data_IF_985408086304
#
_entry.id   IF_985408086304
#
_cell.length_a   1.000
_cell.length_b   1.000
_cell.length_c   1.000
_cell.angle_alpha   90.00
_cell.angle_beta   90.00
_cell.angle_gamma   90.00
#
_symmetry.space_group_name_H-M   'P 1'
#
loop_
_entity.id
_entity.type
_entity.pdbx_description
1 polymer ?
#
# COMPACT_ATOMS: atom_id res chain seq x y z
N UNK A 1 2.02 -10.57 3.80
CA UNK A 1 2.53 -10.12 4.74
C UNK A 1 1.28 -9.99 6.00
N UNK A 2 2.13 -9.93 7.24
CA UNK A 2 1.44 -9.95 8.67
C UNK A 2 0.24 -8.31 8.91
N UNK A 3 0.64 -7.55 7.92
CA UNK A 3 -0.18 -6.36 7.74
C UNK A 3 -1.22 -6.55 7.07
N UNK A 4 -1.31 -7.51 6.31
CA UNK A 4 -2.68 -8.07 5.91
C UNK A 4 -4.21 -8.90 6.66
N UNK A 5 -2.96 -9.58 7.50
CA UNK A 5 -3.87 -10.25 8.34
C UNK A 5 -4.03 -9.66 9.78
N UNK A 6 -3.82 -8.14 10.00
CA UNK A 6 -3.78 -7.36 10.81
C UNK A 6 -5.32 -7.27 11.89
N UNK A 7 -6.29 -7.58 11.05
CA UNK A 7 -7.34 -7.37 11.55
C UNK A 7 -8.31 -8.81 12.12
N UNK A 8 -7.18 -10.03 11.95
CA UNK A 8 -7.48 -11.29 12.27
C UNK A 8 -7.09 -11.04 13.76
N UNK A 9 -5.95 -10.63 14.40
CA UNK A 9 -5.12 -10.64 15.31
C UNK A 9 -5.03 -8.89 16.60
N UNK A 10 -6.20 -8.68 16.37
CA UNK A 10 -6.28 -7.40 16.95
C UNK A 10 -6.12 -6.99 17.88
N UNK A 11 -5.48 -6.63 18.74
CA UNK A 11 -5.66 -6.85 20.45
C UNK A 11 -6.70 -5.06 20.81
N UNK A 12 -7.29 -4.63 19.78
CA UNK A 12 -7.82 -3.28 20.43
C UNK A 12 -9.05 -3.84 18.84
N UNK A 13 -10.35 -3.88 19.51
CA UNK A 13 -10.82 -3.60 18.56
C UNK A 13 -11.35 -2.06 17.57
N UNK A 14 -11.49 -1.89 16.59
CA UNK A 14 -11.90 -1.03 15.63
C UNK A 14 -13.26 -0.32 16.11
N UNK A 15 -12.21 1.46 16.36
CA UNK A 15 -13.56 2.11 16.88
C UNK A 15 -13.88 3.52 15.90
N UNK A 16 -14.82 4.09 16.65
CA UNK A 16 -15.01 5.37 15.59
C UNK A 16 -13.22 6.77 16.06
N UNK A 17 -13.59 7.00 14.87
CA UNK A 17 -12.30 7.98 14.81
C UNK A 17 -10.91 7.50 14.85
N UNK A 18 -10.94 6.17 14.84
CA UNK A 18 -9.52 5.39 15.57
C UNK A 18 -8.32 6.19 14.57
N UNK A 19 -8.00 6.24 13.20
CA UNK A 19 -7.16 6.70 12.67
C UNK A 19 -6.36 8.23 13.64
N UNK A 20 -7.54 9.08 13.53
CA UNK A 20 -7.19 10.62 14.52
C UNK A 20 -6.38 10.22 15.35
N UNK A 21 -7.37 9.21 16.53
CA UNK A 21 -6.90 8.72 17.85
C UNK A 21 -5.43 8.49 18.04
N UNK A 22 -4.45 7.81 16.97
CA UNK A 22 -3.58 7.05 16.98
C UNK A 22 -2.47 8.25 16.23
N UNK A 23 -3.36 8.86 15.27
CA UNK A 23 -2.22 10.32 14.61
C UNK A 23 -2.01 11.26 15.83
N UNK A 24 -3.19 11.74 16.49
CA UNK A 24 -2.49 12.53 17.95
C UNK A 24 -2.41 11.78 19.16
N UNK A 25 -1.88 10.68 19.25
CA UNK A 25 -1.33 10.17 19.74
C UNK A 25 0.12 10.16 19.72
N UNK A 26 0.83 9.44 18.36
CA UNK A 26 1.75 9.56 17.62
C UNK A 26 2.31 10.91 18.22
N UNK A 27 1.68 12.06 17.80
CA UNK A 27 2.03 13.86 17.66
C UNK A 27 2.49 14.01 19.03
N UNK A 28 1.76 13.44 19.92
CA UNK A 28 1.13 14.05 21.31
C UNK A 28 2.56 13.26 22.07
N UNK A 29 3.29 12.22 22.07
CA UNK A 29 4.14 11.36 22.48
C UNK A 29 5.20 11.42 21.59
N UNK A 30 5.39 12.10 20.38
CA UNK A 30 6.42 11.99 19.51
C UNK A 30 6.67 11.03 19.14
N UNK A 31 5.69 9.98 19.04
CA UNK A 31 5.84 8.42 18.80
C UNK A 31 5.80 8.06 17.22
N UNK A 32 7.18 8.97 16.45
CA UNK A 32 7.24 8.75 15.09
C UNK A 32 7.30 7.62 14.54
N UNK A 33 7.68 6.78 14.61
CA UNK A 33 7.85 5.18 14.10
C UNK A 33 7.01 4.52 13.61
N UNK A 34 5.64 5.01 14.14
CA UNK A 34 4.41 3.90 13.98
C UNK A 34 3.66 5.01 12.52
N UNK A 35 4.05 6.29 12.37
CA UNK A 35 3.47 7.30 11.53
C UNK A 35 3.31 6.79 10.24
N UNK A 36 4.26 6.27 9.36
CA UNK A 36 4.28 5.46 8.01
C UNK A 36 3.38 3.94 8.02
N UNK A 37 2.84 3.49 8.83
CA UNK A 37 1.64 2.90 9.31
C UNK A 37 0.45 2.97 8.93
N UNK A 38 0.63 3.79 9.85
CA UNK A 38 -0.74 4.79 9.75
C UNK A 38 -1.24 5.48 8.80
N UNK A 39 -0.22 6.12 8.31
CA UNK A 39 -0.58 7.19 6.50
C UNK A 39 -1.00 5.91 5.60
N UNK A 40 -0.07 5.18 5.64
CA UNK A 40 -0.51 3.52 4.96
C UNK A 40 -1.47 3.65 4.78
N UNK A 41 -2.52 3.26 6.20
CA UNK A 41 -3.78 2.62 6.52
C UNK A 41 -4.52 3.59 5.96
N UNK A 42 -4.47 4.83 6.12
CA UNK A 42 -5.13 5.95 5.85
C UNK A 42 -5.55 6.22 4.46
N UNK A 43 -4.27 5.90 3.66
CA UNK A 43 -4.12 5.66 1.81
C UNK A 43 -5.31 4.94 1.57
N UNK A 44 -5.59 3.53 2.56
CA UNK A 44 -6.54 2.45 1.78
C UNK A 44 -8.01 3.00 2.30
N UNK A 45 -8.06 4.06 3.60
CA UNK A 45 -9.18 4.42 3.29
C UNK A 45 -9.66 5.05 2.56
N UNK A 46 -11.44 5.83 2.01
CA UNK A 46 -11.87 6.89 1.33
C UNK A 46 -11.37 8.22 1.77
N UNK A 47 -10.98 9.06 0.39
CA UNK A 47 -10.60 10.34 1.44
C UNK A 47 -11.42 11.37 1.75
N UNK A 48 -12.43 11.05 2.02
CA UNK A 48 -13.37 11.63 2.69
C UNK A 48 -13.16 11.70 3.86
N UNK A 49 -13.27 10.23 4.51
CA UNK A 49 -13.38 10.12 6.16
C UNK A 49 -11.43 10.09 6.48
N UNK A 50 -10.54 9.88 5.89
CA UNK A 50 -8.93 10.21 5.64
C UNK A 50 -9.40 11.92 5.99
N UNK A 51 -9.77 12.78 5.18
CA UNK A 51 -9.57 14.35 5.31
C UNK A 51 -10.52 14.79 6.49
N UNK A 52 -11.55 14.50 7.45
CA UNK A 52 -11.91 14.38 8.39
C UNK A 52 -10.70 13.97 9.64
N UNK A 53 -10.21 12.97 9.53
CA UNK A 53 -9.70 12.25 10.35
C UNK A 53 -8.35 13.22 10.43
N UNK A 54 -8.03 13.44 9.38
CA UNK A 54 -6.58 14.56 9.78
C UNK A 54 -6.90 16.07 9.93
N UNK A 55 -7.96 16.43 9.19
CA UNK A 55 -8.40 18.14 9.82
C UNK A 55 -8.65 17.95 11.08
N UNK A 56 -8.98 16.41 12.32
CA UNK A 56 -9.30 16.59 13.67
C UNK A 56 -7.87 16.76 14.00
N UNK A 57 -6.84 16.04 13.84
CA UNK A 57 -5.74 16.23 14.55
C UNK A 57 -4.71 17.56 14.09
N UNK A 58 -4.85 18.02 12.77
CA UNK A 58 -4.60 19.23 12.94
C UNK A 58 -5.16 20.09 13.76
N UNK A 59 -6.33 20.31 14.01
CA UNK A 59 -6.99 21.14 15.01
C UNK A 59 -6.54 20.83 16.47
N UNK A 60 -6.02 19.45 17.10
CA UNK A 60 -5.41 19.58 18.31
C UNK A 60 -3.92 19.89 18.25
N UNK A 61 -2.85 19.22 17.20
CA UNK A 61 -1.80 19.31 17.42
C UNK A 61 -1.23 20.90 16.51
N UNK A 62 -1.44 21.41 15.65
CA UNK A 62 -1.28 22.25 15.11
C UNK A 62 -0.22 22.04 13.97
N UNK A 63 -0.08 20.76 13.83
CA UNK A 63 1.19 20.08 12.60
C UNK A 63 0.85 20.13 11.03
N UNK A 64 1.32 20.93 10.46
CA UNK A 64 1.17 20.55 8.93
C UNK A 64 1.24 19.05 8.73
N UNK A 65 -0.04 18.31 8.54
CA UNK A 65 0.40 16.66 8.61
C UNK A 65 -0.60 16.67 6.35
N UNK A 66 -1.32 17.57 6.03
CA UNK A 66 -1.23 17.50 4.98
C UNK A 66 -0.37 17.33 3.94
N UNK A 67 0.34 18.26 3.86
CA UNK A 67 1.61 18.09 2.89
C UNK A 67 2.12 16.77 2.66
N UNK A 68 2.47 16.20 3.90
CA UNK A 68 3.20 14.92 4.20
C UNK A 68 2.40 13.92 3.94
N UNK A 69 1.25 13.74 3.73
CA UNK A 69 0.21 12.88 3.61
C UNK A 69 -0.38 12.99 2.04
N UNK A 70 -0.32 13.73 1.38
CA UNK A 70 -0.68 14.30 0.26
C UNK A 70 0.29 14.21 -1.15
N UNK A 71 1.28 14.25 -0.16
CA UNK A 71 2.89 14.14 -1.74
C UNK A 71 3.13 12.43 -1.07
N UNK A 72 2.69 12.05 0.15
CA UNK A 72 3.23 10.64 -0.07
C UNK A 72 2.33 9.90 -0.01
N UNK A 73 0.81 9.97 -0.51
CA UNK A 73 -0.24 9.01 -0.56
C UNK A 73 -0.22 8.78 -2.37
N UNK A 74 0.44 10.46 -2.98
CA UNK A 74 0.86 10.06 -4.22
C UNK A 74 1.68 9.46 -4.71
N UNK A 75 3.08 9.07 -4.04
CA UNK A 75 4.15 8.84 -4.43
C UNK A 75 3.74 7.05 -3.92
N UNK A 76 3.33 6.65 -2.73
CA UNK A 76 2.91 5.56 -2.49
C UNK A 76 1.50 4.63 -3.66
N UNK A 77 0.77 5.29 -4.21
CA UNK A 77 0.25 5.17 -4.99
C UNK A 77 1.21 4.56 -6.73
N UNK A 78 1.87 5.88 -6.95
CA UNK A 78 2.73 5.21 -8.41
C UNK A 78 3.24 4.47 -7.36
N UNK A 79 4.40 3.73 -6.56
CA UNK A 79 5.47 2.52 -6.66
C UNK A 79 4.00 1.70 -6.65
N UNK A 80 2.95 1.28 -5.68
CA UNK A 80 2.28 0.64 -5.69
C UNK A 80 1.56 0.13 -7.10
N UNK A 81 1.51 0.92 -8.03
CA UNK A 81 0.93 0.88 -9.24
C UNK A 81 2.30 0.33 -10.39
N UNK A 82 3.59 0.54 -9.80
CA UNK A 82 4.59 0.49 -10.45
C UNK A 82 4.74 -1.26 -10.63
N UNK A 83 4.77 -1.24 -9.32
CA UNK A 83 5.23 -2.83 -8.74
C UNK A 83 3.79 -4.04 -9.55
N UNK A 84 2.93 -3.24 -9.22
CA UNK A 84 1.54 -4.30 -9.72
C UNK A 84 1.48 -4.30 -10.95
N UNK A 85 1.95 -3.67 -11.69
CA UNK A 85 1.73 -3.31 -13.32
C UNK A 85 2.87 -3.97 -13.87
N UNK A 86 4.02 -4.33 -12.79
CA UNK A 86 5.66 -4.71 -13.74
C UNK A 86 5.76 -5.85 -14.51
N UNK A 87 4.79 -7.14 -14.00
CA UNK A 87 4.80 -8.42 -14.88
C UNK A 87 4.03 -7.59 -15.83
N UNK A 88 3.34 -7.13 -16.06
CA UNK A 88 3.01 -6.59 -17.81
C UNK A 88 3.86 -6.26 -18.30
N UNK A 89 4.70 -5.41 -17.99
CA UNK A 89 5.67 -4.87 -18.85
C UNK A 89 7.48 -5.46 -18.73
N UNK A 90 7.39 -6.68 -18.23
CA UNK A 90 8.93 -7.58 -18.41
C UNK A 90 8.81 -8.27 -19.29
N UNK A 91 9.23 -8.56 -20.34
CA UNK A 91 9.39 -9.60 -21.29
C UNK A 91 9.24 -10.98 -20.43
N UNK A 92 8.28 -11.44 -20.33
CA UNK A 92 8.42 -12.76 -19.53
C UNK A 92 8.52 -13.94 -20.56
N UNK A 93 9.28 -14.85 -19.90
CA UNK A 93 9.33 -16.43 -20.38
C UNK A 93 9.31 -17.26 -19.73
N UNK A 94 8.29 -18.22 -20.00
CA UNK A 94 7.69 -19.27 -19.17
C UNK A 94 8.87 -20.30 -18.89
N UNK A 95 9.59 -20.41 -17.90
CA UNK A 95 9.59 -21.70 -17.85
C UNK A 95 9.62 -22.83 -17.96
N UNK A 96 8.33 -23.01 -18.65
CA UNK A 96 7.72 -24.46 -19.19
C UNK A 96 7.13 -24.27 -20.89
N UNK A 97 7.43 -25.20 -21.64
CA UNK A 97 7.01 -25.07 -23.01
C UNK A 97 5.74 -24.57 -22.94
N UNK A 98 4.41 -25.25 -22.37
CA UNK A 98 3.31 -25.28 -21.84
C UNK A 98 2.29 -24.10 -22.20
N UNK A 99 2.90 -23.13 -21.99
CA UNK A 99 2.02 -21.72 -22.18
C UNK A 99 2.19 -20.48 -22.86
N UNK A 100 0.88 -20.06 -23.62
CA UNK A 100 0.63 -19.41 -24.59
C UNK A 100 0.58 -18.14 -24.02
N UNK A 101 1.57 -17.78 -23.26
CA UNK A 101 1.81 -16.58 -22.46
C UNK A 101 1.74 -15.20 -23.24
N UNK A 102 2.10 -15.23 -24.92
CA UNK A 102 1.59 -13.69 -25.35
C UNK A 102 0.47 -13.65 -25.29
N UNK A 103 -0.44 -14.78 -25.45
CA UNK A 103 -1.96 -14.50 -25.74
C UNK A 103 -2.44 -14.27 -24.25
N UNK A 104 -1.91 -14.63 -22.92
CA UNK A 104 -2.38 -14.01 -21.97
C UNK A 104 -2.30 -13.03 -21.20
N UNK A 105 -0.73 -12.45 -21.94
CA UNK A 105 -0.19 -11.26 -21.50
C UNK A 105 -0.75 -9.98 -22.26
N UNK A 106 -1.49 -9.95 -23.46
CA UNK A 106 -2.21 -9.24 -24.49
C UNK A 106 -3.70 -9.42 -23.46
N UNK A 107 -4.15 -10.43 -23.28
CA UNK A 107 -5.49 -10.21 -22.31
C UNK A 107 -5.44 -9.78 -21.12
N UNK A 108 -4.30 -10.07 -20.50
CA UNK A 108 -3.98 -8.85 -19.09
C UNK A 108 -4.22 -7.28 -19.24
N UNK A 109 -3.25 -7.22 -20.14
CA UNK A 109 -2.87 -5.57 -20.57
C UNK A 109 -4.12 -4.76 -21.17
N UNK A 110 -5.35 -5.14 -21.98
CA UNK A 110 -6.31 -5.16 -22.54
C UNK A 110 -7.34 -5.13 -21.33
N UNK A 111 -7.37 -5.46 -20.45
CA UNK A 111 -8.05 -5.55 -19.27
C UNK A 111 -7.43 -4.30 -18.67
N UNK A 112 -6.31 -4.34 -17.94
CA UNK A 112 -5.53 -3.36 -17.57
C UNK A 112 -6.09 -1.65 -17.97
N UNK A 113 -5.67 -1.73 -19.17
CA UNK A 113 -6.32 -0.43 -20.10
C UNK A 113 -7.69 -0.57 -20.06
N UNK A 114 -8.64 -1.19 -20.38
CA UNK A 114 -9.72 -1.31 -20.26
C UNK A 114 -10.46 -0.61 -18.72
N UNK A 115 -9.74 -0.98 -17.52
CA UNK A 115 -10.21 -0.75 -16.13
C UNK A 115 -9.61 0.59 -15.93
N UNK A 116 -8.65 1.38 -16.58
CA UNK A 116 -7.93 2.52 -16.02
C UNK A 116 -8.66 3.68 -17.21
N UNK A 117 -9.35 3.05 -18.16
CA UNK A 117 -10.19 4.13 -18.80
C UNK A 117 -11.69 3.96 -18.70
N UNK A 118 -12.10 3.02 -18.54
CA UNK A 118 -13.64 3.09 -18.16
C UNK A 118 -13.88 3.75 -17.00
N UNK A 119 -13.63 3.69 -16.05
CA UNK A 119 -13.65 4.33 -14.85
C UNK A 119 -13.92 6.20 -15.06
N UNK A 120 -14.03 7.00 -15.83
CA UNK A 120 -14.78 8.35 -16.33
C UNK A 120 -16.28 8.58 -15.46
N UNK A 121 -17.07 6.73 -15.05
CA UNK A 121 -18.18 7.04 -14.67
C UNK A 121 -18.00 6.81 -13.08
N UNK A 122 -16.89 6.64 -12.44
CA UNK A 122 -16.94 6.82 -10.95
C UNK A 122 -17.18 5.13 -10.24
N UNK A 123 -17.67 4.67 -10.50
CA UNK A 123 -18.13 3.19 -10.17
C UNK A 123 -16.89 1.85 -10.73
N UNK A 124 -16.24 1.13 -9.98
CA UNK A 124 -15.71 0.26 -10.30
C UNK A 124 -14.22 0.21 -9.58
N UNK A 125 -13.11 -0.94 -9.74
CA UNK A 125 -12.12 -1.64 -8.87
C UNK A 125 -10.85 -0.83 -9.84
N UNK A 126 -10.00 -0.23 -9.85
CA UNK A 126 -8.97 -0.11 -10.64
C UNK A 126 -8.74 -1.64 -11.03
N UNK A 127 -7.75 -1.97 -12.26
CA UNK A 127 -6.88 -2.94 -12.54
C UNK A 127 -5.73 -3.09 -11.32
N UNK A 128 -5.11 -1.92 -10.78
CA UNK A 128 -4.11 -2.01 -9.68
C UNK A 128 -4.94 -2.19 -8.52
N UNK A 129 -5.89 -1.66 -8.35
CA UNK A 129 -6.30 -1.97 -6.63
C UNK A 129 -7.03 -3.50 -6.85
N UNK A 130 -7.31 -3.62 -7.91
CA UNK A 130 -7.56 -5.36 -7.71
C UNK A 130 -6.55 -6.39 -7.72
N UNK A 131 -5.89 -6.31 -8.50
CA UNK A 131 -4.15 -6.33 -8.09
C UNK A 131 -3.56 -7.01 -6.88
N UNK A 132 -3.37 -5.11 -6.11
CA UNK A 132 -3.25 -5.55 -4.64
C UNK A 132 -4.03 -6.16 -3.78
N UNK A 133 -5.12 -5.57 -4.32
CA UNK A 133 -6.12 -6.79 -3.43
C UNK A 133 -6.69 -8.57 -4.00
N UNK A 134 -5.71 -9.04 -4.54
CA UNK A 134 -5.82 -10.54 -5.26
C UNK A 134 -4.73 -10.89 -5.86
N UNK A 135 -3.56 -10.55 -5.00
CA UNK A 135 -2.13 -10.83 -5.52
C UNK A 135 -2.13 -12.50 -5.92
N UNK A 136 -2.62 -13.23 -5.52
CA UNK A 136 -2.17 -14.50 -5.56
C UNK A 136 -3.64 -15.35 -6.32
N UNK A 137 -4.32 -14.32 -7.02
CA UNK A 137 -5.85 -14.88 -7.71
C UNK A 137 -5.11 -13.97 -9.18
N UNK A 138 -3.99 -13.12 -9.62
CA UNK A 138 -4.05 -12.63 -10.50
C UNK A 138 -3.41 -13.47 -11.65
N UNK A 139 -2.67 -14.58 -11.62
CA UNK A 139 -2.29 -15.16 -12.29
C UNK A 139 -3.24 -16.88 -13.34
N UNK A 140 -4.27 -16.93 -12.12
CA UNK A 140 -5.16 -17.82 -12.81
C UNK A 140 -6.88 -16.91 -13.15
N UNK A 141 -6.74 -15.59 -12.66
CA UNK A 141 -7.92 -14.58 -13.67
C UNK A 141 -7.53 -14.91 -15.22
N UNK A 142 -6.16 -14.85 -15.55
CA UNK A 142 -5.94 -14.69 -16.70
C UNK A 142 -5.29 -16.04 -17.35
N UNK A 143 -5.31 -16.84 -16.41
CA UNK A 143 -5.51 -18.67 -16.91
C UNK A 143 -4.23 -18.67 -17.90
N UNK A 144 -2.80 -18.16 -16.46
CA UNK A 144 -1.58 -18.62 -16.61
C UNK A 144 -1.17 -19.71 -16.42
N UNK A 145 -0.25 -20.76 -16.39
CA UNK A 145 -0.05 -22.02 -16.26
C UNK A 145 0.65 -21.26 -14.52
N UNK A 146 0.94 -22.94 -13.98
CA UNK A 146 0.97 -23.09 -12.45
C UNK A 146 2.23 -21.97 -12.29
N UNK A 147 3.07 -22.50 -13.23
CA UNK A 147 4.42 -21.63 -12.73
C UNK A 147 4.93 -20.27 -12.98
N UNK A 148 3.62 -19.95 -13.88
CA UNK A 148 3.54 -18.12 -14.05
C UNK A 148 2.44 -17.65 -13.20
N UNK A 149 1.82 -18.45 -12.73
CA UNK A 149 1.36 -17.90 -11.63
C UNK A 149 2.16 -17.55 -10.00
N UNK A 150 3.52 -18.50 -10.18
CA UNK A 150 4.56 -18.16 -8.76
C UNK A 150 5.26 -17.50 -9.08
N UNK A 151 5.11 -17.10 -10.70
CA UNK A 151 6.50 -15.68 -11.16
C UNK A 151 5.63 -14.64 -10.63
N UNK A 152 4.14 -13.90 -11.36
CA UNK A 152 4.03 -13.04 -10.80
C UNK A 152 3.58 -12.80 -9.44
N UNK A 153 3.15 -14.32 -8.75
CA UNK A 153 2.71 -13.80 -7.24
C UNK A 153 4.20 -13.59 -6.92
N UNK A 154 5.49 -14.05 -7.13
CA UNK A 154 6.56 -13.65 -6.42
C UNK A 154 7.24 -12.13 -6.76
N UNK A 155 7.04 -11.51 -8.12
CA UNK A 155 6.98 -10.61 -8.84
C UNK A 155 6.37 -9.31 -7.92
N UNK A 156 4.96 -10.08 -7.66
CA UNK A 156 4.14 -8.76 -6.51
C UNK A 156 4.83 -8.53 -4.90
N UNK A 157 4.90 -9.85 -4.32
CA UNK A 157 5.52 -10.02 -2.96
C UNK A 157 6.70 -9.44 -3.37
N UNK A 158 7.21 -9.31 -4.03
CA UNK A 158 8.64 -8.47 -3.80
C UNK A 158 8.09 -7.26 -3.94
N UNK A 159 7.51 -6.58 -5.06
CA UNK A 159 7.40 -5.56 -5.39
C UNK A 159 7.05 -4.45 -3.69
N UNK A 160 6.09 -5.16 -3.02
CA UNK A 160 5.32 -4.81 -1.46
C UNK A 160 6.83 -4.87 -0.79
N UNK A 161 7.33 -5.89 -0.50
CA UNK A 161 8.75 -5.63 0.21
C UNK A 161 9.49 -4.40 0.41
N UNK A 162 9.60 -4.07 -1.20
CA UNK A 162 10.16 -2.57 -1.97
C UNK A 162 9.33 -1.42 -1.55
N UNK A 163 7.95 -1.64 -1.52
CA UNK A 163 7.26 -0.43 -1.05
C UNK A 163 7.10 -0.07 0.38
N UNK A 164 7.28 -1.16 1.04
CA UNK A 164 7.15 -1.58 2.47
C UNK A 164 8.78 -0.97 2.51
N UNK A 165 9.69 -1.47 2.26
CA UNK A 165 11.22 -1.02 3.25
C UNK A 165 10.84 0.51 3.28
N UNK A 166 10.66 1.37 1.93
CA UNK A 166 10.54 2.73 1.44
C UNK A 166 9.51 3.55 2.30
N UNK A 167 8.33 2.76 2.87
CA UNK A 167 7.17 3.48 3.02
C UNK A 167 7.46 4.72 3.90
N UNK A 168 8.12 5.02 4.87
CA UNK A 168 8.86 6.82 5.63
C UNK A 168 9.06 7.41 4.36
N UNK A 169 9.60 7.03 3.71
CA UNK A 169 10.35 8.01 2.74
C UNK A 169 9.37 8.89 1.45
N UNK A 170 7.98 7.81 1.48
CA UNK A 170 7.13 8.18 0.56
C UNK A 170 6.58 9.35 1.13
N UNK A 171 6.62 9.34 2.59
CA UNK A 171 5.58 10.78 3.21
C UNK A 171 6.56 11.93 4.07
N UNK A 172 8.03 11.65 3.39
CA UNK A 172 8.85 12.87 4.41
C UNK A 172 9.60 12.30 5.35
N UNK A 173 9.06 10.87 5.72
CA UNK A 173 9.94 10.84 7.06
C UNK A 173 11.24 10.17 7.29
N UNK A 174 12.12 10.23 8.21
CA UNK A 174 12.99 9.13 7.97
C UNK A 174 12.92 7.68 7.63
N UNK A 175 13.99 7.12 7.44
CA UNK A 175 14.24 5.26 6.84
C UNK A 175 13.65 4.51 8.46
N UNK A 176 13.27 3.34 8.13
CA UNK A 176 13.19 2.52 9.13
C UNK A 176 13.82 2.90 10.32
N UNK A 177 15.39 2.93 9.98
CA UNK A 177 16.20 2.27 10.94
C UNK A 177 16.22 3.40 11.73
N UNK A 178 16.34 4.56 11.43
CA UNK A 178 16.12 6.09 11.56
C UNK A 178 15.26 6.05 12.65
N UNK A 179 14.14 5.47 12.34
CA UNK A 179 12.80 5.70 13.14
C UNK A 179 13.01 4.76 14.37
N UNK A 180 13.51 3.98 13.73
CA UNK A 180 13.72 2.85 14.95
C UNK A 180 14.81 3.14 16.67
N UNK A 181 15.65 3.96 15.57
CA UNK A 181 16.81 4.34 16.38
C UNK A 181 16.56 5.27 17.42
N UNK A 182 15.50 6.17 16.59
CA UNK A 182 14.66 7.62 17.77
C UNK A 182 14.14 6.78 18.69
N UNK A 183 13.23 5.82 18.53
CA UNK A 183 12.22 5.68 19.34
C UNK A 183 12.82 4.39 20.07
N UNK A 184 14.26 3.78 20.30
CA UNK A 184 14.97 3.28 21.29
C UNK A 184 15.87 4.10 22.24
N UNK A 185 16.09 5.35 21.69
CA UNK A 185 16.94 6.56 22.23
C UNK A 185 15.85 7.59 23.10
N UNK A 186 14.81 7.29 23.17
CA UNK A 186 13.82 8.00 24.05
C UNK A 186 13.96 7.71 25.51
N UNK A 187 14.54 8.70 26.35
CA UNK A 187 14.11 7.92 27.68
C UNK A 187 12.77 8.17 28.57
N UNK A 188 11.87 8.36 27.60
CA UNK A 188 10.68 8.42 28.16
C UNK A 188 9.91 6.70 28.13
N UNK A 189 10.51 5.92 27.53
CA UNK A 189 9.77 4.47 27.15
C UNK A 189 10.86 3.61 28.17
N UNK A 190 11.88 3.96 28.59
CA UNK A 190 13.02 3.28 29.37
C UNK A 190 12.27 3.62 30.91
N UNK A 191 11.39 3.73 31.42
CA UNK A 191 10.53 3.73 32.50
C UNK A 191 9.40 3.07 32.37
#
# INVERSE_FOLDING_TARGET
MAWDRRNDSRLIPSFEGELAAYLTLAFECDIKIILPALYYSACKAPLVDTLTALNSVHRATNKDIYTSFFLGRDRLRHAESQCSLSFLFCRFYCPGSQCDVEERMRSARSEALQRSTARGSGEGETYVDWCVARTNLIGAHHEFCPACCKFIEGTFEDGRKVVWRELPEFFGLPGWEALKKEALDDPSIVK
#
